data_IF_325261896414
#
_entry.id   IF_325261896414
#
_cell.length_a   1.000
_cell.length_b   1.000
_cell.length_c   1.000
_cell.angle_alpha   90.00
_cell.angle_beta   90.00
_cell.angle_gamma   90.00
#
_symmetry.space_group_name_H-M   'P 1'
#
loop_
_entity.id
_entity.type
_entity.pdbx_description
1 polymer ?
#
# COMPACT_ATOMS: atom_id res chain seq x y z
N UNK A 1 12.91 28.32 49.75
CA UNK A 1 12.99 27.41 48.62
C UNK A 1 11.91 27.22 47.90
N UNK A 2 12.12 28.17 46.70
CA UNK A 2 11.14 28.34 45.50
C UNK A 2 9.41 27.87 46.30
N UNK A 3 8.18 28.90 45.26
CA UNK A 3 8.32 30.19 44.76
C UNK A 3 6.66 30.46 44.92
N UNK A 4 6.61 31.74 45.21
CA UNK A 4 5.09 32.24 44.65
C UNK A 4 5.47 32.99 43.59
N UNK A 5 4.09 33.89 42.83
CA UNK A 5 4.02 34.78 42.09
C UNK A 5 4.03 33.71 40.42
N UNK A 6 2.03 34.42 40.12
CA UNK A 6 1.93 34.17 38.65
C UNK A 6 0.78 34.68 38.45
N UNK A 7 0.13 35.65 39.15
CA UNK A 7 -1.13 36.11 38.73
C UNK A 7 -1.16 36.52 37.07
N UNK A 8 -2.02 35.97 36.04
CA UNK A 8 -2.20 36.46 34.97
C UNK A 8 -4.08 37.00 35.02
N UNK A 9 -3.85 38.49 34.64
CA UNK A 9 -5.06 38.99 34.44
C UNK A 9 -5.64 38.25 33.10
N UNK A 10 -7.20 37.41 33.41
CA UNK A 10 -7.78 37.78 32.01
C UNK A 10 -8.38 38.87 31.94
N UNK A 11 -7.51 39.64 30.71
CA UNK A 11 -8.57 40.88 30.17
C UNK A 11 -9.78 40.57 28.92
N UNK A 12 -10.43 41.08 29.56
CA UNK A 12 -12.08 41.08 28.87
C UNK A 12 -11.55 41.53 27.06
N UNK A 13 -11.92 41.01 26.11
CA UNK A 13 -11.99 41.62 24.90
C UNK A 13 -13.31 40.99 24.24
N UNK A 14 -13.79 42.32 24.05
CA UNK A 14 -15.38 42.20 23.38
C UNK A 14 -15.48 41.31 22.08
N UNK A 15 -16.56 40.23 21.81
CA UNK A 15 -17.16 39.64 21.23
C UNK A 15 -17.92 40.48 20.61
N UNK A 16 -17.82 41.35 19.08
CA UNK A 16 -18.81 41.87 18.26
C UNK A 16 -18.36 42.63 17.10
N UNK A 17 -18.74 41.88 16.10
CA UNK A 17 -19.18 42.39 14.69
C UNK A 17 -18.76 41.48 13.58
N UNK A 18 -19.41 41.37 12.48
CA UNK A 18 -20.90 40.82 12.26
C UNK A 18 -21.71 40.19 10.90
N UNK A 19 -22.17 39.01 11.23
CA UNK A 19 -22.54 38.66 10.41
C UNK A 19 -22.33 38.66 8.51
N UNK A 20 -21.74 37.85 8.04
CA UNK A 20 -21.31 37.46 6.93
C UNK A 20 -21.95 37.41 5.79
N UNK A 21 -22.64 38.19 4.75
CA UNK A 21 -23.72 37.64 3.65
C UNK A 21 -23.89 36.43 3.08
N UNK A 22 -24.78 35.47 2.94
CA UNK A 22 -25.12 34.76 2.11
C UNK A 22 -24.93 34.31 0.92
N UNK A 23 -23.84 33.14 0.37
CA UNK A 23 -23.44 33.55 -1.22
C UNK A 23 -22.41 33.13 -1.27
N UNK A 24 -21.63 31.93 -1.04
CA UNK A 24 -20.56 31.45 -1.78
C UNK A 24 -20.89 29.89 -1.77
N UNK A 25 -22.04 29.23 -2.62
CA UNK A 25 -22.23 27.49 -2.55
C UNK A 25 -20.81 27.03 -3.11
N UNK A 26 -19.69 26.94 -2.58
CA UNK A 26 -18.24 26.32 -2.58
C UNK A 26 -18.89 24.63 -3.68
N UNK A 27 -18.98 25.00 -4.50
CA UNK A 27 -18.83 24.01 -5.77
C UNK A 27 -17.81 23.01 -5.18
N UNK A 28 -17.73 21.72 -4.48
CA UNK A 28 -16.92 20.79 -3.81
C UNK A 28 -16.48 20.73 -4.96
N UNK A 29 -15.10 21.21 -5.31
CA UNK A 29 -13.87 20.68 -6.82
C UNK A 29 -14.03 18.91 -6.00
N UNK A 30 -14.79 17.83 -6.93
CA UNK A 30 -14.64 16.81 -6.70
C UNK A 30 -12.96 16.36 -6.82
N UNK A 31 -11.91 15.77 -5.84
CA UNK A 31 -11.12 15.45 -6.06
C UNK A 31 -10.61 13.85 -6.56
N UNK A 32 -11.10 13.68 -7.87
CA UNK A 32 -11.01 12.57 -8.78
C UNK A 32 -9.48 12.92 -9.21
N UNK A 33 -8.49 12.31 -8.52
CA UNK A 33 -7.13 11.42 -9.09
C UNK A 33 -7.58 10.14 -8.64
N UNK A 34 -7.61 8.93 -8.92
CA UNK A 34 -7.26 7.42 -8.57
C UNK A 34 -6.12 7.32 -9.51
N UNK A 35 -5.79 8.13 -10.64
CA UNK A 35 -4.03 7.93 -11.72
C UNK A 35 -3.07 8.29 -11.14
N UNK A 36 -3.26 9.34 -9.94
CA UNK A 36 -2.16 9.53 -9.15
C UNK A 36 -1.39 9.23 -8.22
N UNK A 37 -2.55 8.05 -7.39
CA UNK A 37 -1.47 7.42 -6.51
C UNK A 37 -0.60 6.06 -7.11
N UNK A 38 -1.34 5.49 -8.09
CA UNK A 38 -0.79 4.49 -9.08
C UNK A 38 0.49 4.92 -9.53
N UNK A 39 0.26 6.06 -10.24
CA UNK A 39 1.66 6.31 -10.89
C UNK A 39 2.97 7.13 -10.21
N UNK A 40 2.62 7.40 -9.01
CA UNK A 40 3.43 7.50 -7.53
C UNK A 40 4.19 6.25 -7.37
N UNK A 41 3.15 5.37 -7.04
CA UNK A 41 3.65 3.82 -6.86
C UNK A 41 4.56 2.99 -7.58
N UNK A 42 4.54 3.53 -8.91
CA UNK A 42 5.13 2.52 -9.99
C UNK A 42 6.57 3.40 -9.96
N UNK A 43 6.43 4.66 -10.00
CA UNK A 43 7.53 5.60 -9.81
C UNK A 43 8.53 4.95 -8.69
N UNK A 44 8.07 5.12 -7.77
CA UNK A 44 8.94 4.77 -6.56
C UNK A 44 9.28 2.92 -6.81
N UNK A 45 8.46 2.34 -6.74
CA UNK A 45 9.11 0.88 -7.12
C UNK A 45 10.38 0.89 -8.35
N UNK A 46 10.22 1.41 -9.28
CA UNK A 46 11.24 1.79 -10.02
C UNK A 46 12.26 2.34 -10.01
N UNK A 47 12.03 3.41 -8.73
CA UNK A 47 13.24 4.09 -8.49
C UNK A 47 14.42 2.75 -7.27
N UNK A 48 13.04 2.31 -6.54
CA UNK A 48 14.07 0.90 -5.88
C UNK A 48 14.62 0.20 -6.05
N UNK A 49 14.47 -0.29 -7.61
CA UNK A 49 14.69 -1.38 -8.87
C UNK A 49 15.86 -1.13 -9.19
N UNK A 50 16.09 -0.17 -9.41
CA UNK A 50 16.81 0.85 -10.04
C UNK A 50 18.05 0.99 -9.25
N UNK A 51 17.90 1.82 -8.09
CA UNK A 51 18.94 1.68 -6.87
C UNK A 51 19.43 0.50 -6.30
N UNK A 52 18.89 -0.76 -6.68
CA UNK A 52 19.33 -2.09 -6.57
C UNK A 52 20.15 -2.81 -7.86
N UNK A 53 19.98 -2.03 -8.85
CA UNK A 53 20.82 -1.90 -9.90
C UNK A 53 20.29 -3.38 -10.46
N UNK A 54 18.62 -3.63 -10.62
CA UNK A 54 17.93 -4.63 -11.03
C UNK A 54 18.04 -4.21 -12.60
N UNK A 55 17.36 -3.11 -12.48
CA UNK A 55 17.14 -2.16 -13.69
C UNK A 55 17.81 -1.21 -14.10
N UNK A 56 17.76 -0.72 -15.69
CA UNK A 56 17.99 0.55 -16.40
C UNK A 56 17.49 1.76 -17.17
N UNK A 57 17.57 2.49 -16.84
CA UNK A 57 16.22 3.37 -17.39
C UNK A 57 17.09 4.23 -18.69
N UNK A 58 17.03 4.03 -19.70
CA UNK A 58 17.50 5.10 -20.59
C UNK A 58 16.32 6.23 -21.36
N UNK A 59 16.76 7.29 -22.01
CA UNK A 59 15.71 7.99 -22.87
C UNK A 59 15.48 7.34 -23.97
N UNK A 60 14.89 7.23 -24.35
CA UNK A 60 13.86 6.76 -25.82
C UNK A 60 14.46 7.53 -26.80
N UNK A 61 15.30 6.99 -27.79
CA UNK A 61 15.85 7.53 -28.86
C UNK A 61 14.51 8.44 -29.65
N UNK A 62 13.24 7.65 -29.81
CA UNK A 62 12.38 7.80 -30.90
C UNK A 62 10.96 9.15 -29.92
N UNK A 63 11.30 9.08 -29.07
CA UNK A 63 10.23 10.25 -27.83
C UNK A 63 11.54 10.31 -26.59
N UNK A 64 12.36 11.25 -26.39
CA UNK A 64 12.57 11.92 -25.29
C UNK A 64 11.88 12.24 -23.89
N UNK A 65 10.41 12.27 -23.66
CA UNK A 65 9.60 12.15 -22.79
C UNK A 65 9.66 10.83 -22.40
N UNK A 66 9.89 9.63 -23.14
CA UNK A 66 9.81 8.29 -22.68
C UNK A 66 11.05 7.90 -22.07
N UNK A 67 10.79 6.85 -21.13
CA UNK A 67 12.11 6.13 -20.54
C UNK A 67 12.13 4.77 -20.89
N UNK A 68 13.09 3.97 -21.09
CA UNK A 68 13.25 2.49 -22.03
C UNK A 68 13.53 1.82 -20.17
N UNK A 69 12.97 0.81 -19.75
CA UNK A 69 13.11 -0.06 -18.62
C UNK A 69 13.58 -0.71 -18.81
N UNK A 70 14.80 -1.40 -19.03
CA UNK A 70 15.57 -2.59 -19.30
C UNK A 70 16.21 -3.59 -18.09
N UNK A 71 15.99 -4.94 -17.86
CA UNK A 71 16.48 -5.53 -16.86
C UNK A 71 17.88 -5.36 -17.24
N UNK A 72 18.51 -5.28 -15.91
CA UNK A 72 20.22 -5.85 -16.14
C UNK A 72 20.35 -7.17 -16.05
N UNK A 73 22.15 -7.80 -15.93
CA UNK A 73 21.95 -8.93 -15.90
C UNK A 73 22.09 -9.67 -14.43
N UNK A 74 22.24 -8.91 -13.27
CA UNK A 74 21.49 -9.12 -12.04
C UNK A 74 20.11 -8.98 -11.72
N UNK A 75 19.41 -8.13 -12.23
CA UNK A 75 17.80 -8.66 -12.43
C UNK A 75 17.35 -9.83 -13.25
N UNK A 76 18.28 -9.85 -14.19
CA UNK A 76 17.98 -11.52 -14.89
C UNK A 76 17.91 -12.96 -14.00
N UNK A 77 19.23 -13.05 -13.38
CA UNK A 77 19.41 -13.86 -12.39
C UNK A 77 18.50 -13.54 -11.49
N UNK A 78 18.23 -12.55 -10.40
CA UNK A 78 17.57 -12.33 -9.70
C UNK A 78 16.16 -12.61 -9.79
N UNK A 79 15.26 -12.37 -10.78
CA UNK A 79 14.12 -13.51 -11.43
C UNK A 79 14.35 -14.31 -11.58
N UNK A 80 15.17 -15.09 -12.37
CA UNK A 80 15.11 -16.41 -12.56
C UNK A 80 15.30 -17.47 -11.18
N UNK A 81 16.20 -16.80 -9.95
CA UNK A 81 16.31 -17.33 -8.78
C UNK A 81 15.15 -17.39 -7.86
N UNK A 82 14.31 -15.81 -8.65
CA UNK A 82 13.02 -15.88 -7.45
C UNK A 82 11.89 -16.66 -8.02
N UNK A 83 11.66 -16.70 -9.27
CA UNK A 83 10.87 -17.96 -10.10
C UNK A 83 10.74 -19.03 -9.65
N UNK A 84 12.14 -19.93 -9.60
CA UNK A 84 11.92 -21.46 -8.64
C UNK A 84 11.73 -20.96 -7.41
N UNK A 85 12.27 -20.26 -6.51
CA UNK A 85 11.73 -20.04 -4.86
C UNK A 85 10.07 -19.82 -5.13
N UNK A 86 9.72 -19.02 -6.09
CA UNK A 86 8.25 -19.43 -5.90
C UNK A 86 7.40 -20.54 -6.32
N UNK A 87 7.69 -20.88 -7.22
CA UNK A 87 7.62 -22.19 -7.82
C UNK A 87 7.38 -23.67 -6.36
N UNK A 88 8.77 -23.78 -6.33
CA UNK A 88 9.37 -24.27 -4.92
C UNK A 88 8.39 -24.37 -3.43
N UNK A 89 7.60 -23.26 -3.30
CA UNK A 89 7.19 -22.22 -2.09
C UNK A 89 5.62 -22.36 -2.87
N UNK A 90 5.35 -22.56 -3.52
CA UNK A 90 3.89 -22.37 -4.13
C UNK A 90 3.74 -24.09 -4.28
N UNK A 91 4.15 -25.17 -4.35
CA UNK A 91 4.66 -26.43 -4.01
C UNK A 91 4.53 -27.03 -2.50
N UNK A 92 5.10 -26.58 -1.67
CA UNK A 92 5.10 -26.95 -0.47
C UNK A 92 3.82 -26.50 0.21
N UNK A 93 3.36 -25.21 0.13
CA UNK A 93 2.15 -24.54 0.02
C UNK A 93 0.66 -24.78 -0.37
N UNK A 94 1.26 -26.25 -1.31
CA UNK A 94 -0.44 -26.64 -1.78
C UNK A 94 -0.12 -28.23 -1.16
N UNK A 95 1.04 -28.60 -1.12
CA UNK A 95 0.90 -30.31 0.14
C UNK A 95 1.18 -29.94 1.19
N UNK A 96 1.47 -28.85 2.20
CA UNK A 96 1.21 -29.00 3.31
C UNK A 96 -0.28 -28.86 4.10
N UNK A 97 -1.17 -28.46 3.52
CA UNK A 97 -2.25 -28.10 4.17
C UNK A 97 -3.06 -29.44 4.36
N UNK A 98 -2.85 -30.17 3.03
CA UNK A 98 -4.08 -31.33 2.96
C UNK A 98 -2.81 -32.51 3.46
N UNK A 99 -1.72 -32.43 3.84
CA UNK A 99 -0.94 -33.47 4.52
C UNK A 99 -1.45 -32.89 6.04
N UNK A 100 -1.37 -31.83 6.83
CA UNK A 100 -1.53 -31.28 7.75
C UNK A 100 -2.58 -31.96 8.54
N UNK A 101 -3.85 -31.64 7.69
CA UNK A 101 -5.46 -31.90 7.80
C UNK A 101 -5.83 -33.23 8.15
N UNK A 102 -4.98 -34.27 7.30
CA UNK A 102 -4.73 -35.59 7.22
C UNK A 102 -3.99 -36.16 8.45
N UNK A 103 -3.51 -35.81 9.01
CA UNK A 103 -2.55 -35.70 10.17
C UNK A 103 -3.38 -35.97 11.58
N UNK A 104 -3.67 -34.29 11.32
CA UNK A 104 -4.05 -33.84 12.65
C UNK A 104 -5.65 -33.36 12.88
N UNK A 105 -6.23 -34.03 12.10
CA UNK A 105 -7.27 -32.87 12.21
C UNK A 105 -8.88 -34.38 11.73
N UNK A 106 -9.74 -34.36 12.80
CA UNK A 106 -10.87 -35.28 12.25
C UNK A 106 -11.74 -35.28 11.18
N UNK A 107 -12.72 -35.24 10.77
CA UNK A 107 -13.41 -35.58 9.39
C UNK A 107 -14.14 -33.99 10.20
N UNK A 108 -14.69 -34.02 10.99
CA UNK A 108 -15.81 -33.16 11.53
C UNK A 108 -14.53 -31.73 11.39
N UNK A 109 -13.73 -31.24 11.98
CA UNK A 109 -12.61 -30.26 11.80
C UNK A 109 -11.86 -30.21 11.00
N UNK A 110 -12.31 -31.21 9.53
CA UNK A 110 -11.56 -30.69 8.09
C UNK A 110 -12.82 -30.04 7.39
N UNK A 111 -13.94 -30.82 7.67
CA UNK A 111 -15.16 -30.39 6.92
C UNK A 111 -15.39 -28.79 7.73
N UNK A 112 -14.66 -28.48 9.04
CA UNK A 112 -15.24 -26.97 9.55
C UNK A 112 -14.00 -26.22 8.91
N UNK A 113 -13.09 -26.46 8.76
CA UNK A 113 -11.31 -25.91 7.44
C UNK A 113 -11.87 -25.77 6.48
N UNK A 114 -12.83 -26.37 5.85
CA UNK A 114 -13.28 -26.28 4.67
C UNK A 114 -14.30 -25.04 4.44
N UNK A 115 -14.96 -25.01 5.04
CA UNK A 115 -16.17 -23.04 5.17
C UNK A 115 -15.30 -22.43 5.85
N UNK A 116 -13.96 -22.30 6.59
CA UNK A 116 -13.20 -21.24 6.83
C UNK A 116 -13.17 -19.99 5.28
N UNK A 117 -12.59 -20.11 4.32
CA UNK A 117 -11.80 -19.51 3.45
C UNK A 117 -12.98 -18.73 2.68
N UNK A 118 -14.31 -19.06 2.49
CA UNK A 118 -15.64 -18.46 2.24
C UNK A 118 -16.04 -17.50 3.44
N UNK A 119 -15.68 -17.19 4.80
CA UNK A 119 -16.03 -16.43 5.47
C UNK A 119 -14.70 -15.88 5.50
N UNK A 120 -13.58 -16.01 5.32
CA UNK A 120 -12.33 -14.95 4.99
C UNK A 120 -12.85 -13.52 4.03
N UNK A 121 -13.32 -14.42 2.81
CA UNK A 121 -13.32 -13.48 1.56
C UNK A 121 -14.87 -12.69 1.45
N UNK A 122 -15.31 -12.73 3.11
CA UNK A 122 -16.55 -12.22 2.86
C UNK A 122 -16.20 -10.59 4.15
N UNK A 123 -14.91 -11.12 4.87
CA UNK A 123 -13.88 -9.92 5.69
C UNK A 123 -13.04 -9.10 4.86
N UNK A 124 -12.33 -9.65 3.87
CA UNK A 124 -11.57 -9.13 3.33
C UNK A 124 -12.34 -8.23 1.84
N UNK A 125 -13.34 -8.50 1.45
CA UNK A 125 -14.04 -7.49 0.43
C UNK A 125 -14.74 -6.71 0.95
N UNK A 126 -13.88 -5.09 0.33
CA UNK A 126 -14.82 -3.79 0.99
C UNK A 126 -16.43 -3.58 0.65
#
# INVERSE_FOLDING_TARGET
MHDHVGARQFGQQRFGKPLGAPGQVGVAHEKQPHVSSVVRATAATLAALEGHGLIRRTPDPGDGRRRLVTLTEAGRTRIEGGRTRIEGGRQVREEWPAHALQERCVEEERATVLQAPALLERLTWP
#
